data_IF_490948847140
#
_entry.id   IF_490948847140
#
_cell.length_a   1.000
_cell.length_b   1.000
_cell.length_c   1.000
_cell.angle_alpha   90.00
_cell.angle_beta   90.00
_cell.angle_gamma   90.00
#
_symmetry.space_group_name_H-M   'P 1'
#
loop_
_entity.id
_entity.type
_entity.pdbx_description
1 polymer ?
#
# COMPACT_ATOMS: atom_id res chain seq x y z
N UNK A 1 28.47 11.90 -19.75
CA UNK A 1 27.61 10.75 -19.20
C UNK A 1 27.09 11.35 -18.36
N UNK A 2 25.39 11.90 -18.37
CA UNK A 2 25.30 12.43 -17.27
C UNK A 2 24.41 11.40 -16.37
N UNK A 3 24.85 11.63 -15.49
CA UNK A 3 24.47 10.55 -14.64
C UNK A 3 23.09 10.78 -13.84
N UNK A 4 21.91 10.15 -14.05
CA UNK A 4 20.74 10.08 -13.74
C UNK A 4 20.85 9.60 -12.42
N UNK A 5 20.93 10.57 -11.48
CA UNK A 5 20.77 10.28 -9.86
C UNK A 5 18.95 10.46 -9.93
N UNK A 6 18.68 9.13 -9.08
CA UNK A 6 16.92 8.96 -8.79
C UNK A 6 17.38 10.01 -7.53
N UNK A 7 16.89 11.63 -7.45
CA UNK A 7 16.38 11.40 -5.82
C UNK A 7 14.77 11.09 -5.35
N UNK A 8 15.26 10.12 -4.61
CA UNK A 8 13.58 9.44 -3.68
C UNK A 8 13.46 10.82 -2.87
N UNK A 9 12.42 11.29 -3.22
CA UNK A 9 11.66 12.93 -2.37
C UNK A 9 11.88 12.46 -1.06
N UNK A 10 12.80 12.94 -0.49
CA UNK A 10 12.40 13.21 0.69
C UNK A 10 11.42 12.74 2.24
N UNK A 11 11.43 12.15 2.71
CA UNK A 11 9.88 12.40 3.65
C UNK A 11 9.10 13.84 3.23
N UNK A 12 8.43 13.50 2.23
CA UNK A 12 7.55 14.69 2.65
C UNK A 12 6.03 13.73 4.05
N UNK A 13 6.81 14.51 5.40
CA UNK A 13 6.14 14.37 6.45
C UNK A 13 5.22 15.13 6.56
N UNK A 14 3.97 15.13 5.53
CA UNK A 14 3.05 15.54 5.85
C UNK A 14 2.57 14.36 6.35
N UNK A 15 2.74 14.83 8.12
CA UNK A 15 1.66 13.18 8.69
C UNK A 15 0.79 12.61 8.80
N UNK A 16 0.04 12.97 7.60
CA UNK A 16 -1.04 12.74 6.75
C UNK A 16 -1.00 10.96 6.67
N UNK A 17 -0.84 10.39 7.32
CA UNK A 17 -1.43 8.62 7.78
C UNK A 17 -2.86 8.57 6.57
N UNK A 18 -2.48 7.93 5.62
CA UNK A 18 -3.38 7.47 4.52
C UNK A 18 -4.58 6.99 5.23
N UNK A 19 -5.94 7.21 4.64
CA UNK A 19 -7.08 6.66 5.15
C UNK A 19 -7.20 5.04 5.52
N UNK A 20 -7.66 4.45 6.28
CA UNK A 20 -7.80 2.83 6.76
C UNK A 20 -8.44 2.69 5.04
N UNK A 21 -7.46 1.59 4.78
CA UNK A 21 -7.63 0.82 3.58
C UNK A 21 -8.54 -0.76 4.09
N UNK A 22 -9.30 -1.27 3.69
CA UNK A 22 -9.26 -2.53 3.57
C UNK A 22 -8.84 -3.79 3.00
N UNK A 23 -8.01 -4.83 3.12
CA UNK A 23 -7.83 -5.89 2.36
C UNK A 23 -8.74 -6.61 1.80
N UNK A 24 -8.75 -7.31 0.36
CA UNK A 24 -10.04 -7.86 -0.34
C UNK A 24 -9.30 -9.33 -0.02
N UNK A 25 -10.76 -10.38 0.08
CA UNK A 25 -10.76 -11.98 0.23
C UNK A 25 -10.57 -11.76 -1.46
N UNK A 26 -9.82 -13.04 -1.23
CA UNK A 26 -9.68 -14.08 -2.41
C UNK A 26 -10.95 -14.74 -2.72
N UNK A 27 -11.41 -14.50 -4.49
CA UNK A 27 -12.45 -15.43 -4.67
C UNK A 27 -11.95 -16.41 -5.09
N UNK A 28 -12.40 -17.76 -4.74
CA UNK A 28 -12.23 -19.05 -5.06
C UNK A 28 -12.71 -19.34 -6.91
N UNK A 29 -13.49 -18.69 -7.22
CA UNK A 29 -14.08 -18.84 -8.62
C UNK A 29 -13.38 -17.77 -9.66
N UNK A 30 -12.67 -16.95 -9.30
CA UNK A 30 -11.32 -15.88 -9.88
C UNK A 30 -10.20 -16.55 -10.58
N UNK A 31 -10.03 -16.10 -11.39
CA UNK A 31 -8.70 -16.44 -12.57
C UNK A 31 -7.45 -16.34 -11.59
N UNK A 32 -6.50 -16.86 -11.76
CA UNK A 32 -5.16 -17.11 -11.01
C UNK A 32 -4.40 -15.73 -11.37
N UNK A 33 -4.53 -15.04 -11.92
CA UNK A 33 -4.46 -13.68 -12.50
C UNK A 33 -5.12 -12.48 -11.51
N UNK A 34 -6.49 -12.78 -10.90
CA UNK A 34 -6.87 -12.02 -9.92
C UNK A 34 -6.83 -12.72 -8.49
N UNK A 35 -6.32 -13.63 -8.32
CA UNK A 35 -5.87 -13.94 -7.34
C UNK A 35 -4.63 -12.97 -7.02
N UNK A 36 -3.93 -13.17 -7.52
CA UNK A 36 -2.79 -12.91 -7.73
C UNK A 36 -2.52 -10.92 -7.32
N UNK A 37 -3.51 -10.49 -8.21
CA UNK A 37 -3.29 -9.21 -8.29
C UNK A 37 -4.00 -8.86 -6.60
N UNK A 38 -4.71 -9.41 -6.11
CA UNK A 38 -5.30 -9.27 -4.35
C UNK A 38 -4.73 -9.82 -3.75
N UNK A 39 -3.74 -10.73 -4.35
CA UNK A 39 -2.36 -10.72 -3.26
C UNK A 39 -1.66 -9.38 -3.40
N UNK A 40 -1.32 -9.16 -4.11
CA UNK A 40 -0.35 -7.78 -4.24
C UNK A 40 -0.94 -6.94 -3.55
N UNK A 41 -2.39 -6.43 -3.91
CA UNK A 41 -3.12 -5.16 -3.09
C UNK A 41 -2.87 -5.88 -1.73
N UNK A 42 -2.86 -6.93 -1.17
CA UNK A 42 -3.08 -6.90 0.60
C UNK A 42 -1.53 -6.98 0.82
N UNK A 43 -0.70 -7.24 -0.16
CA UNK A 43 0.59 -6.71 0.63
C UNK A 43 1.23 -5.75 0.35
N UNK A 44 0.62 -4.80 -0.67
CA UNK A 44 0.90 -3.49 -0.22
C UNK A 44 -0.01 -2.58 0.62
N UNK A 45 -1.19 -3.19 1.04
CA UNK A 45 -1.91 -2.45 2.12
C UNK A 45 -1.50 -3.06 3.83
N UNK A 46 -0.67 -3.68 3.99
CA UNK A 46 -0.07 -4.27 4.91
C UNK A 46 1.11 -3.74 4.77
N UNK A 47 2.04 -3.46 4.05
CA UNK A 47 3.15 -2.84 4.36
C UNK A 47 2.65 -1.43 4.69
N UNK A 48 2.11 -0.73 4.55
CA UNK A 48 1.21 0.94 4.68
C UNK A 48 0.94 0.66 5.81
N UNK A 49 0.13 -0.55 6.49
CA UNK A 49 -0.38 -0.29 7.98
C UNK A 49 1.26 -0.39 8.86
N UNK A 50 2.41 -1.53 8.56
CA UNK A 50 2.88 -1.93 9.29
C UNK A 50 3.92 -0.66 9.71
N UNK A 51 4.12 -0.02 8.54
CA UNK A 51 5.13 0.79 8.90
C UNK A 51 4.48 2.44 9.41
N UNK A 52 3.01 2.18 9.92
CA UNK A 52 2.65 3.20 10.62
C UNK A 52 1.86 4.01 9.85
N UNK A 53 2.05 3.87 8.17
CA UNK A 53 1.16 5.02 7.41
C UNK A 53 -0.31 5.45 7.21
N UNK A 54 -0.88 4.17 7.63
CA UNK A 54 -1.85 4.47 7.62
C UNK A 54 -2.98 4.50 9.16
N UNK A 55 -4.26 5.54 8.76
CA UNK A 55 -4.81 5.81 10.30
C UNK A 55 -5.37 4.46 10.37
N UNK A 56 -5.46 4.50 11.96
CA UNK A 56 -6.32 3.44 12.44
C UNK A 56 -7.90 3.27 12.07
N UNK A 57 -8.67 2.21 12.17
CA UNK A 57 -9.93 2.41 11.99
C UNK A 57 -10.70 2.61 12.68
N UNK A 58 -10.79 3.89 12.74
CA UNK A 58 -11.71 4.91 13.78
C UNK A 58 -10.94 5.99 13.84
N UNK A 59 -10.01 6.37 13.85
CA UNK A 59 -9.06 7.19 13.86
C UNK A 59 -9.67 8.71 12.86
N UNK A 60 -10.48 9.79 13.78
CA UNK A 60 -10.98 10.85 12.42
C UNK A 60 -10.11 11.74 12.61
#
# INVERSE_FOLDING_TARGET
MEKIEWEVGGPQSSGKKVQHIPTLRNNPNSSDKEKESVRLWNVMVNALRENGLMKEKGEE
#
